data_IF_547887460768
#
_entry.id   IF_547887460768
#
_cell.length_a   1.000
_cell.length_b   1.000
_cell.length_c   1.000
_cell.angle_alpha   90.00
_cell.angle_beta   90.00
_cell.angle_gamma   90.00
#
_symmetry.space_group_name_H-M   'P 1'
#
loop_
_entity.id
_entity.type
_entity.pdbx_description
1 polymer ?
#
# COMPACT_ATOMS: atom_id res chain seq x y z
N UNK A 1 -41.54 14.68 -16.63
CA UNK A 1 -41.08 15.39 -14.83
C UNK A 1 -42.28 14.58 -14.05
N UNK A 2 -41.30 13.82 -13.60
CA UNK A 2 -41.67 13.24 -12.33
C UNK A 2 -40.78 12.87 -10.93
N UNK A 3 -41.19 14.40 -10.43
CA UNK A 3 -40.28 14.50 -8.99
C UNK A 3 -40.45 13.62 -7.90
N UNK A 4 -39.34 12.78 -7.94
CA UNK A 4 -39.46 12.00 -6.51
C UNK A 4 -38.43 12.07 -5.45
N UNK A 5 -39.36 12.83 -4.46
CA UNK A 5 -38.77 13.09 -2.88
C UNK A 5 -38.34 12.44 -2.02
N UNK A 6 -37.36 12.15 -1.45
CA UNK A 6 -36.33 11.38 -0.86
C UNK A 6 -37.05 11.67 0.66
N UNK A 7 -37.64 10.52 1.87
CA UNK A 7 -38.02 10.37 2.97
C UNK A 7 -36.79 10.91 4.01
N UNK A 8 -36.41 11.68 4.46
CA UNK A 8 -35.08 11.75 5.17
C UNK A 8 -35.46 10.58 6.74
N UNK A 9 -34.47 9.94 7.00
CA UNK A 9 -34.57 9.32 8.08
C UNK A 9 -33.49 9.90 9.62
N UNK A 10 -34.70 10.43 10.19
CA UNK A 10 -33.73 11.01 10.91
C UNK A 10 -32.60 9.82 12.03
N UNK A 11 -31.66 10.58 12.37
CA UNK A 11 -30.19 9.40 12.49
C UNK A 11 -29.97 10.23 14.23
N UNK A 12 -30.59 9.37 15.47
CA UNK A 12 -30.52 9.89 16.58
C UNK A 12 -29.28 9.82 17.44
N UNK A 13 -28.62 10.85 17.59
CA UNK A 13 -27.34 11.38 18.31
C UNK A 13 -27.44 10.51 19.84
N UNK A 14 -26.80 9.56 20.15
CA UNK A 14 -26.90 8.87 21.59
C UNK A 14 -25.40 9.57 22.12
N UNK A 15 -25.54 10.28 22.45
CA UNK A 15 -24.45 10.84 23.46
C UNK A 15 -24.17 9.72 25.00
N UNK A 16 -22.95 9.19 24.62
CA UNK A 16 -22.53 8.36 26.14
C UNK A 16 -21.74 9.99 26.73
N UNK A 17 -22.23 9.52 27.94
CA UNK A 17 -21.61 10.45 29.10
C UNK A 17 -20.53 10.02 29.54
N UNK A 18 -19.41 10.70 29.79
CA UNK A 18 -18.19 10.91 30.76
C UNK A 18 -18.47 10.26 31.99
N UNK A 19 -17.89 9.37 32.39
CA UNK A 19 -17.91 9.03 33.89
C UNK A 19 -16.39 9.59 34.31
N UNK A 20 -16.40 10.39 35.03
CA UNK A 20 -15.53 11.01 36.30
C UNK A 20 -15.31 10.18 37.22
N UNK A 21 -14.31 9.37 37.31
CA UNK A 21 -13.86 8.54 38.70
C UNK A 21 -12.52 9.79 39.51
N UNK A 22 -12.89 10.23 40.57
CA UNK A 22 -12.33 11.27 41.29
C UNK A 22 -12.15 10.14 42.62
N UNK A 23 -10.73 9.82 42.77
CA UNK A 23 -9.92 9.15 44.20
C UNK A 23 -8.79 10.21 44.40
N UNK A 24 -8.66 10.78 45.52
CA UNK A 24 -7.18 11.51 46.15
C UNK A 24 -7.78 11.07 47.43
N UNK A 25 -6.94 10.61 48.67
CA UNK A 25 -5.53 11.22 48.83
C UNK A 25 -5.11 10.17 49.53
N UNK A 26 -3.14 10.43 48.79
CA UNK A 26 -2.23 9.95 50.23
C UNK A 26 -1.27 10.96 50.21
N UNK A 27 -0.86 11.68 51.00
CA UNK A 27 0.54 12.83 50.80
C UNK A 27 1.60 11.64 51.45
N UNK A 28 2.87 11.70 50.58
CA UNK A 28 3.80 11.38 51.47
C UNK A 28 5.12 12.38 50.55
N UNK A 29 5.46 13.80 50.66
CA UNK A 29 6.48 14.47 50.79
C UNK A 29 8.16 13.77 50.73
N UNK A 30 8.37 13.20 49.45
CA UNK A 30 9.91 13.43 49.14
C UNK A 30 10.52 14.74 48.60
N UNK A 31 10.75 16.01 48.75
CA UNK A 31 11.46 16.78 48.16
C UNK A 31 12.83 15.90 47.84
N UNK A 32 13.17 15.65 46.96
CA UNK A 32 14.31 15.03 46.12
C UNK A 32 14.43 16.71 45.48
N UNK A 33 15.11 17.48 45.88
CA UNK A 33 15.56 18.59 45.29
C UNK A 33 16.55 18.04 44.45
N UNK A 34 16.62 17.93 42.56
CA UNK A 34 17.61 17.62 41.97
C UNK A 34 17.85 18.92 41.35
N UNK A 35 18.87 19.22 41.90
CA UNK A 35 19.61 20.60 40.97
C UNK A 35 19.59 20.30 39.48
N UNK A 36 19.63 21.31 39.11
CA UNK A 36 19.63 21.06 37.09
C UNK A 36 21.04 20.20 36.96
N UNK A 37 21.27 19.34 36.99
CA UNK A 37 22.10 18.46 36.51
C UNK A 37 22.03 19.20 34.85
N UNK A 38 23.49 19.69 34.49
CA UNK A 38 23.49 19.82 32.76
C UNK A 38 24.32 18.87 32.39
N UNK A 39 23.52 17.66 31.98
CA UNK A 39 23.78 16.34 30.84
C UNK A 39 24.45 17.13 30.20
N UNK A 40 26.14 16.98 30.68
CA UNK A 40 26.85 17.47 28.77
C UNK A 40 26.89 15.92 28.51
N UNK A 41 26.29 16.37 27.02
CA UNK A 41 26.16 15.27 26.19
C UNK A 41 27.47 14.64 25.42
N UNK A 42 27.55 13.90 25.20
CA UNK A 42 28.65 13.12 24.81
C UNK A 42 28.80 13.42 23.86
N UNK A 43 29.77 14.12 22.61
CA UNK A 43 29.39 14.48 21.65
C UNK A 43 29.67 13.39 20.41
N UNK A 44 29.52 12.30 20.93
CA UNK A 44 29.38 10.59 19.89
C UNK A 44 27.98 10.51 20.19
N UNK A 45 27.30 10.67 21.43
CA UNK A 45 25.75 9.97 21.31
C UNK A 45 25.06 11.40 20.63
N UNK A 46 25.33 13.02 20.53
CA UNK A 46 24.69 13.87 19.63
C UNK A 46 25.15 13.35 17.84
N UNK A 47 26.07 13.29 17.60
CA UNK A 47 26.55 12.55 16.45
C UNK A 47 25.53 11.48 16.13
N UNK A 48 25.28 10.17 16.70
CA UNK A 48 24.62 8.84 16.82
C UNK A 48 22.83 9.38 16.21
N UNK A 49 22.30 10.26 17.39
CA UNK A 49 21.16 10.45 17.20
C UNK A 49 20.78 11.68 16.17
N UNK A 50 21.32 12.22 15.63
CA UNK A 50 21.35 12.95 14.67
C UNK A 50 21.47 12.08 13.11
N UNK A 51 22.00 10.93 13.15
CA UNK A 51 22.30 9.77 12.17
C UNK A 51 21.29 8.91 12.43
N UNK A 52 20.76 8.51 13.64
CA UNK A 52 19.56 7.82 13.19
C UNK A 52 17.88 8.58 13.19
N UNK A 53 17.87 10.37 13.36
CA UNK A 53 17.32 11.13 13.06
C UNK A 53 17.03 11.28 11.20
N UNK A 54 18.28 11.02 10.45
CA UNK A 54 18.61 11.10 9.27
C UNK A 54 17.93 9.57 8.48
N UNK A 55 18.09 8.83 9.09
CA UNK A 55 18.20 7.59 8.76
C UNK A 55 16.44 7.06 8.35
N UNK A 56 15.94 7.81 9.33
CA UNK A 56 14.10 7.48 9.99
C UNK A 56 13.64 8.25 8.58
N UNK A 57 13.88 9.88 8.92
CA UNK A 57 13.66 10.45 7.56
C UNK A 57 13.70 9.61 5.77
N UNK A 58 14.99 9.15 5.99
CA UNK A 58 15.42 9.01 4.56
C UNK A 58 14.04 7.45 4.41
N UNK A 59 14.63 6.81 5.45
CA UNK A 59 12.94 5.63 5.33
C UNK A 59 11.52 5.82 4.99
N UNK A 60 11.23 7.15 5.64
CA UNK A 60 10.10 7.81 5.60
C UNK A 60 9.85 8.22 3.89
N UNK A 61 10.94 8.59 3.40
CA UNK A 61 10.68 9.34 2.14
C UNK A 61 10.82 7.96 1.35
N UNK A 62 11.55 6.99 1.21
CA UNK A 62 11.18 6.22 0.71
C UNK A 62 10.00 5.58 0.41
N UNK A 63 9.48 4.88 1.69
CA UNK A 63 8.43 4.81 1.73
C UNK A 63 7.03 5.78 1.03
N UNK A 64 7.13 6.95 1.23
CA UNK A 64 6.01 7.66 0.75
C UNK A 64 6.66 7.68 -1.22
N UNK A 65 8.11 7.76 -1.64
CA UNK A 65 7.87 7.76 -3.25
C UNK A 65 7.66 5.76 -3.76
N UNK A 66 7.61 5.04 -2.45
CA UNK A 66 7.17 3.76 -3.12
C UNK A 66 5.02 3.90 -3.05
N UNK A 67 4.31 4.45 -2.40
CA UNK A 67 3.19 4.63 -2.37
C UNK A 67 2.76 5.17 -3.71
N UNK A 68 3.61 6.41 -3.62
CA UNK A 68 3.69 7.06 -4.72
C UNK A 68 3.62 6.45 -6.56
N UNK A 69 4.18 5.30 -6.66
CA UNK A 69 4.27 4.76 -7.99
C UNK A 69 3.29 3.43 -7.79
N UNK A 70 2.36 3.36 -6.64
CA UNK A 70 1.28 3.03 -7.28
C UNK A 70 -0.02 3.27 -6.98
N UNK A 71 0.10 4.51 -6.79
CA UNK A 71 -1.08 5.38 -6.61
C UNK A 71 -2.34 5.12 -8.25
N UNK A 72 -1.56 4.61 -9.16
CA UNK A 72 -2.36 4.50 -10.65
C UNK A 72 -3.48 3.14 -10.09
N UNK A 73 -2.45 2.17 -9.07
CA UNK A 73 -3.77 0.73 -9.04
C UNK A 73 -4.82 1.79 -8.04
N UNK A 74 -4.46 2.67 -7.54
CA UNK A 74 -6.21 3.07 -6.70
C UNK A 74 -7.26 3.28 -7.60
N UNK A 75 -6.93 3.58 -8.66
CA UNK A 75 -8.12 4.07 -9.81
C UNK A 75 -7.65 3.29 -11.10
N UNK A 76 -7.23 2.17 -11.35
CA UNK A 76 -6.84 1.90 -12.43
C UNK A 76 -8.43 1.03 -12.59
N UNK A 77 -9.00 1.69 -13.93
CA UNK A 77 -10.59 0.95 -14.41
C UNK A 77 -9.74 -0.70 -15.24
N UNK A 78 -10.04 -1.51 -15.05
CA UNK A 78 -9.59 -3.13 -15.47
C UNK A 78 -10.36 -3.04 -16.92
N UNK A 79 -11.75 -2.96 -17.26
CA UNK A 79 -12.38 -3.36 -18.07
C UNK A 79 -12.07 -2.67 -19.21
N UNK A 80 -11.73 -1.48 -18.49
CA UNK A 80 -11.05 -0.16 -20.00
C UNK A 80 -10.13 -0.48 -20.69
N UNK A 81 -9.00 -1.09 -19.47
CA UNK A 81 -7.64 -0.88 -20.38
C UNK A 81 -7.52 -2.52 -20.49
N UNK A 82 -8.18 -3.90 -20.33
CA UNK A 82 -8.34 -4.89 -20.76
C UNK A 82 -8.47 -4.58 -22.20
N UNK A 83 -10.26 -4.04 -22.13
CA UNK A 83 -10.77 -3.92 -23.73
C UNK A 83 -9.98 -3.35 -24.95
N UNK A 84 -9.23 -2.42 -24.25
CA UNK A 84 -8.27 -1.21 -25.17
C UNK A 84 -6.85 -1.75 -25.43
N UNK A 85 -6.62 -3.01 -24.78
CA UNK A 85 -5.64 -3.98 -24.71
C UNK A 85 -5.39 -4.66 -25.91
N UNK A 86 -7.20 -6.06 -25.87
CA UNK A 86 -8.06 -6.61 -27.06
C UNK A 86 -7.80 -5.51 -28.47
N UNK A 87 -8.12 -4.72 -28.08
CA UNK A 87 -8.22 -3.66 -29.79
C UNK A 87 -7.16 -3.37 -30.12
N UNK A 88 -5.93 -3.05 -29.34
CA UNK A 88 -4.83 -2.93 -29.94
C UNK A 88 -3.91 -4.80 -30.12
N UNK A 89 -4.58 -5.47 -30.24
CA UNK A 89 -3.99 -6.78 -29.88
C UNK A 89 -2.54 -7.25 -29.06
N UNK A 90 -2.45 -6.25 -28.07
CA UNK A 90 -1.59 -6.43 -26.86
C UNK A 90 -1.79 -7.44 -25.40
N UNK A 91 -1.19 -8.64 -25.83
CA UNK A 91 -1.72 -9.89 -25.36
C UNK A 91 -1.33 -10.20 -24.24
N UNK A 92 0.05 -9.13 -23.82
CA UNK A 92 0.89 -9.21 -22.49
C UNK A 92 0.61 -9.21 -21.07
N UNK A 93 0.99 -9.89 -20.68
CA UNK A 93 0.51 -10.21 -19.06
C UNK A 93 1.10 -9.33 -18.24
N UNK A 94 0.89 -9.12 -16.83
CA UNK A 94 1.65 -8.59 -15.85
C UNK A 94 2.24 -9.54 -14.69
N UNK A 95 3.93 -8.97 -14.92
CA UNK A 95 4.69 -9.48 -13.74
C UNK A 95 5.19 -8.82 -13.14
N UNK A 96 5.26 -9.49 -12.20
CA UNK A 96 5.55 -8.77 -10.95
C UNK A 96 7.68 -9.17 -11.21
N UNK A 97 7.98 -7.77 -11.08
CA UNK A 97 10.09 -7.99 -11.02
C UNK A 97 10.38 -8.31 -10.08
N UNK A 98 11.44 -9.07 -9.73
CA UNK A 98 11.98 -9.61 -8.56
C UNK A 98 12.76 -10.92 -8.80
N UNK A 99 13.24 -11.19 -7.67
CA UNK A 99 13.39 -12.70 -7.16
C UNK A 99 12.68 -13.54 -7.50
N UNK A 100 12.29 -14.62 -8.18
CA UNK A 100 11.17 -15.33 -8.61
C UNK A 100 10.05 -14.39 -9.39
N UNK A 101 10.71 -13.92 -10.35
CA UNK A 101 9.73 -13.51 -10.61
C UNK A 101 8.41 -14.40 -11.08
N UNK A 102 6.81 -13.32 -11.30
CA UNK A 102 5.72 -14.08 -10.93
C UNK A 102 4.72 -13.37 -11.84
N UNK A 103 3.98 -14.09 -12.84
CA UNK A 103 2.37 -13.59 -13.35
C UNK A 103 1.23 -13.79 -12.75
N UNK A 104 1.53 -13.08 -11.45
CA UNK A 104 -0.05 -13.03 -10.88
C UNK A 104 -1.41 -13.62 -11.65
N UNK A 105 -1.85 -14.45 -10.79
CA UNK A 105 -3.22 -15.26 -11.24
C UNK A 105 -3.33 -16.28 -12.39
N UNK A 106 -1.17 -16.53 -13.14
CA UNK A 106 -0.73 -17.60 -14.03
C UNK A 106 -0.88 -18.99 -13.17
N UNK A 107 -0.83 -19.98 -13.30
CA UNK A 107 -0.49 -21.21 -12.90
C UNK A 107 0.57 -21.13 -13.31
N UNK A 108 1.59 -21.55 -12.68
CA UNK A 108 3.19 -21.86 -12.44
C UNK A 108 3.95 -22.51 -13.57
N UNK A 109 2.92 -23.30 -14.12
CA UNK A 109 3.46 -24.81 -15.45
C UNK A 109 2.79 -23.75 -16.40
N UNK A 110 1.78 -22.78 -16.73
CA UNK A 110 1.64 -21.89 -18.19
C UNK A 110 2.68 -20.55 -18.01
N UNK A 111 3.18 -20.17 -16.98
CA UNK A 111 4.04 -19.10 -17.26
C UNK A 111 4.94 -18.57 -17.93
N UNK A 112 5.73 -19.77 -18.27
CA UNK A 112 6.67 -20.31 -19.57
C UNK A 112 6.18 -19.95 -20.97
N UNK A 113 4.70 -20.81 -21.16
CA UNK A 113 4.49 -20.50 -22.27
C UNK A 113 3.33 -19.25 -22.54
N UNK A 114 3.03 -18.57 -21.57
CA UNK A 114 2.56 -17.67 -21.61
C UNK A 114 3.60 -16.24 -21.99
N UNK A 115 4.47 -16.26 -21.57
CA UNK A 115 5.95 -15.34 -21.86
C UNK A 115 6.32 -15.55 -23.43
N UNK A 116 6.28 -17.02 -23.51
CA UNK A 116 6.76 -17.28 -24.99
C UNK A 116 6.21 -16.46 -26.06
N UNK A 117 4.38 -16.96 -25.80
CA UNK A 117 3.44 -16.57 -26.88
C UNK A 117 3.47 -14.79 -26.88
N UNK A 118 3.00 -14.61 -25.87
CA UNK A 118 2.47 -13.44 -26.10
C UNK A 118 3.24 -12.12 -25.10
N UNK A 119 3.98 -12.82 -24.52
CA UNK A 119 5.03 -11.96 -23.64
C UNK A 119 4.81 -11.32 -22.18
N UNK A 120 5.61 -10.55 -21.79
CA UNK A 120 5.01 -9.97 -20.86
C UNK A 120 5.60 -7.96 -20.41
N UNK A 121 4.65 -7.27 -19.19
CA UNK A 121 5.05 -6.58 -19.07
C UNK A 121 5.43 -6.18 -17.39
N UNK A 122 6.48 -5.54 -17.26
CA UNK A 122 6.52 -4.85 -15.36
C UNK A 122 5.38 -4.47 -14.99
N UNK A 123 4.62 -5.06 -13.89
CA UNK A 123 3.77 -4.31 -13.00
C UNK A 123 4.93 -3.26 -12.18
N UNK A 124 4.32 -1.56 -12.53
CA UNK A 124 4.89 -0.58 -11.89
C UNK A 124 4.66 -0.55 -10.39
N UNK A 125 5.69 -0.07 -9.93
CA UNK A 125 5.46 0.48 -8.46
C UNK A 125 6.10 -0.89 -7.39
N UNK A 126 5.79 -2.40 -8.15
CA UNK A 126 5.98 -3.77 -7.81
C UNK A 126 7.43 -4.79 -7.86
N UNK A 127 7.80 -4.48 -6.46
CA UNK A 127 9.02 -5.32 -6.68
C UNK A 127 9.35 -6.09 -5.09
N UNK A 128 10.90 -6.56 -5.04
CA UNK A 128 11.14 -7.51 -3.91
C UNK A 128 11.07 -6.33 -2.75
N UNK A 129 11.20 -5.35 -2.79
CA UNK A 129 10.99 -4.33 -1.35
C UNK A 129 9.66 -4.11 -1.38
N UNK A 130 9.65 -4.58 0.59
CA UNK A 130 8.37 -3.55 0.63
C UNK A 130 8.62 -3.20 2.48
N UNK A 131 7.80 -1.66 2.45
CA UNK A 131 7.92 -0.57 3.20
C UNK A 131 6.52 -0.09 3.59
N UNK A 132 6.68 -0.07 5.13
CA UNK A 132 5.56 0.09 5.86
C UNK A 132 3.74 -0.87 5.69
N UNK A 133 2.95 -0.28 6.48
CA UNK A 133 1.99 -0.54 6.04
C UNK A 133 0.87 -0.38 4.85
N UNK A 134 0.79 1.23 4.75
CA UNK A 134 0.44 1.72 3.63
C UNK A 134 1.28 0.90 2.52
N UNK A 135 2.17 1.21 2.11
CA UNK A 135 2.93 0.81 0.51
C UNK A 135 2.75 -0.76 0.73
N UNK A 136 2.05 -1.43 1.90
CA UNK A 136 1.83 -2.91 1.59
C UNK A 136 0.54 -2.82 1.26
N UNK A 137 -0.64 -2.04 1.67
CA UNK A 137 -1.54 -1.91 1.11
C UNK A 137 -1.98 -1.77 -0.25
N UNK A 138 -0.97 -0.65 -0.61
CA UNK A 138 -1.31 -0.29 -2.45
C UNK A 138 -0.63 -1.16 -3.07
N UNK A 139 0.74 -2.00 -2.46
CA UNK A 139 1.13 -2.81 -3.74
C UNK A 139 -0.27 -4.42 -3.64
N UNK A 140 -0.43 -4.69 -2.62
CA UNK A 140 -1.98 -6.05 -2.27
C UNK A 140 -2.78 -4.94 -4.02
N UNK A 141 -3.01 -4.21 -3.51
CA UNK A 141 -4.21 -3.88 -4.65
C UNK A 141 -3.90 -3.54 -6.21
N UNK A 142 -2.32 -3.27 -6.35
CA UNK A 142 -1.48 -3.61 -7.50
C UNK A 142 -1.60 -4.88 -7.94
N UNK A 143 -1.24 -5.74 -6.89
CA UNK A 143 -1.21 -7.22 -7.50
C UNK A 143 -2.31 -7.71 -7.42
N UNK A 144 -3.54 -7.63 -6.83
CA UNK A 144 -5.04 -8.16 -7.25
C UNK A 144 -5.63 -7.59 -8.39
N UNK A 145 -4.87 -6.08 -9.10
CA UNK A 145 -5.12 -5.82 -10.49
C UNK A 145 -4.87 -6.58 -11.87
N UNK A 146 -3.37 -6.96 -11.13
CA UNK A 146 -2.82 -7.67 -12.00
C UNK A 146 -3.10 -9.00 -12.06
N UNK A 147 -3.55 -9.68 -10.67
CA UNK A 147 -3.87 -11.32 -11.53
C UNK A 147 -5.49 -11.18 -11.71
N UNK A 148 -6.11 -10.00 -12.27
CA UNK A 148 -7.72 -10.21 -12.60
C UNK A 148 -7.35 -10.02 -14.04
N UNK A 149 -6.18 -8.85 -13.99
CA UNK A 149 -6.17 -8.75 -15.68
C UNK A 149 -5.81 -9.85 -16.42
N UNK A 150 -4.56 -10.43 -15.82
CA UNK A 150 -3.76 -11.75 -16.09
C UNK A 150 -4.92 -13.12 -16.68
N UNK A 151 -5.75 -13.09 -15.38
CA UNK A 151 -6.60 -14.26 -15.60
C UNK A 151 -8.07 -14.24 -16.80
N UNK A 152 -7.98 -12.78 -16.92
CA UNK A 152 -8.68 -13.00 -18.22
C UNK A 152 -7.90 -12.36 -19.35
N UNK A 153 -6.69 -12.27 -19.67
CA UNK A 153 -5.90 -12.25 -20.82
C UNK A 153 -4.90 -13.47 -21.66
N UNK A 154 -4.77 -14.14 -19.94
CA UNK A 154 -4.46 -15.89 -20.61
C UNK A 154 -4.87 -16.58 -21.27
N UNK A 155 -6.51 -16.04 -21.58
CA UNK A 155 -7.73 -17.08 -22.48
C UNK A 155 -7.11 -16.60 -23.53
N UNK A 156 -7.10 -14.75 -24.07
CA UNK A 156 -6.97 -14.82 -25.73
C UNK A 156 -5.45 -15.18 -26.15
N UNK A 157 -4.41 -15.11 -25.08
CA UNK A 157 -2.92 -15.74 -25.11
C UNK A 157 -2.79 -17.30 -25.60
N UNK A 158 -3.83 -17.91 -25.02
CA UNK A 158 -3.80 -19.17 -25.23
C UNK A 158 -4.61 -19.49 -26.51
N UNK A 159 -5.86 -19.21 -26.48
CA UNK A 159 -6.68 -19.88 -27.85
C UNK A 159 -6.24 -19.30 -28.81
N UNK A 160 -4.96 -18.49 -29.30
CA UNK A 160 -4.57 -18.29 -30.26
C UNK A 160 -5.08 -17.00 -31.39
N UNK A 161 -6.40 -16.46 -30.91
CA UNK A 161 -7.26 -15.45 -31.70
C UNK A 161 -5.90 -14.52 -31.96
N UNK A 162 -5.51 -14.82 -33.66
CA UNK A 162 -4.75 -13.43 -34.41
C UNK A 162 -6.02 -13.13 -35.18
#
# INVERSE_FOLDING_TARGET
MKINTPKLAAITLALMTLSACQETPSESKEEIKKEPQQTQEHPDKVKQDRQNQQAVEQLRQEEKSAIEALEWAQSADLDKEYNEAIEKKDFRVWMIAGRGASMPGIDSSLQAKIDKNCGHKYLPGVGDILRGDTHRAYRKKAVEYAEKYNQKMQTHCLSGEE
#
